data_IF_473438740349
#
_entry.id   IF_473438740349
#
_cell.length_a   1.000
_cell.length_b   1.000
_cell.length_c   1.000
_cell.angle_alpha   90.00
_cell.angle_beta   90.00
_cell.angle_gamma   90.00
#
_symmetry.space_group_name_H-M   'P 1'
#
loop_
_entity.id
_entity.type
_entity.pdbx_description
1 polymer ?
#
# COMPACT_ATOMS: atom_id res chain seq x y z
N UNK A 1 -32.83 -18.36 -23.91
CA UNK A 1 -32.04 -19.76 -24.37
C UNK A 1 -31.21 -19.75 -25.74
N UNK A 2 -31.46 -19.22 -26.52
CA UNK A 2 -30.96 -19.08 -28.15
C UNK A 2 -29.60 -18.19 -27.64
N UNK A 3 -29.06 -17.79 -27.12
CA UNK A 3 -27.51 -16.67 -27.16
C UNK A 3 -26.76 -17.57 -26.17
N UNK A 4 -26.67 -18.33 -25.06
CA UNK A 4 -25.75 -19.21 -24.81
C UNK A 4 -25.42 -20.51 -25.36
N UNK A 5 -26.06 -20.74 -26.23
CA UNK A 5 -25.12 -21.67 -27.34
C UNK A 5 -24.61 -21.34 -28.10
N UNK A 6 -24.05 -20.24 -28.47
CA UNK A 6 -23.38 -19.24 -29.82
C UNK A 6 -21.91 -19.47 -28.76
N UNK A 7 -22.41 -18.91 -27.67
CA UNK A 7 -21.08 -18.59 -26.80
C UNK A 7 -20.23 -19.84 -26.87
N UNK A 8 -20.70 -20.86 -26.44
CA UNK A 8 -20.21 -22.55 -26.41
C UNK A 8 -19.60 -22.97 -27.52
N UNK A 9 -20.50 -22.76 -28.70
CA UNK A 9 -20.16 -23.18 -29.90
C UNK A 9 -18.50 -22.15 -30.76
N UNK A 10 -18.04 -21.18 -30.11
CA UNK A 10 -16.89 -20.03 -30.67
C UNK A 10 -15.58 -20.52 -29.84
N UNK A 11 -16.07 -21.35 -28.44
CA UNK A 11 -14.94 -21.95 -27.61
C UNK A 11 -13.80 -23.31 -27.81
N UNK A 12 -15.19 -23.89 -29.14
CA UNK A 12 -14.82 -25.46 -28.92
C UNK A 12 -14.34 -25.80 -30.62
N UNK A 13 -14.75 -24.78 -31.27
CA UNK A 13 -14.26 -24.32 -32.94
C UNK A 13 -12.80 -23.80 -32.93
N UNK A 14 -12.02 -24.08 -32.49
CA UNK A 14 -10.29 -24.21 -32.86
C UNK A 14 -9.09 -25.63 -32.33
N UNK A 15 -10.96 -26.63 -32.64
CA UNK A 15 -9.68 -28.18 -32.74
C UNK A 15 -9.96 -28.85 -33.55
N UNK A 16 -10.51 -28.52 -35.03
CA UNK A 16 -10.04 -29.73 -36.04
C UNK A 16 -9.85 -28.65 -37.55
N UNK A 17 -9.30 -29.47 -37.97
CA UNK A 17 -8.69 -29.28 -39.93
C UNK A 17 -7.96 -27.67 -39.87
N UNK A 18 -6.68 -27.97 -40.17
CA UNK A 18 -6.28 -28.10 -41.50
C UNK A 18 -4.89 -29.02 -41.36
N UNK A 19 -4.28 -29.74 -42.49
CA UNK A 19 -2.89 -30.61 -42.36
C UNK A 19 -2.32 -29.54 -43.26
N UNK A 20 -1.29 -29.63 -43.01
CA UNK A 20 -0.22 -28.81 -44.15
C UNK A 20 0.59 -28.33 -43.41
N UNK A 21 2.16 -28.44 -43.67
CA UNK A 21 3.19 -27.68 -42.70
C UNK A 21 3.29 -27.94 -41.66
N UNK A 22 4.07 -28.15 -40.43
CA UNK A 22 4.23 -28.37 -38.90
C UNK A 22 4.42 -26.53 -38.77
N UNK A 23 3.46 -25.59 -38.90
CA UNK A 23 3.93 -24.39 -38.45
C UNK A 23 3.15 -24.21 -36.94
N UNK A 24 4.21 -24.68 -36.03
CA UNK A 24 4.40 -24.17 -34.74
C UNK A 24 3.67 -23.14 -34.33
N UNK A 25 2.71 -23.29 -33.34
CA UNK A 25 2.68 -21.57 -32.77
C UNK A 25 3.06 -20.79 -31.89
N UNK A 26 3.76 -19.59 -33.41
CA UNK A 26 4.72 -19.12 -32.76
C UNK A 26 3.57 -17.76 -31.59
N UNK A 27 4.44 -17.63 -30.83
CA UNK A 27 3.58 -16.71 -29.40
C UNK A 27 5.26 -16.34 -28.51
N UNK A 28 5.06 -15.18 -28.05
CA UNK A 28 5.93 -14.21 -26.89
C UNK A 28 6.15 -15.34 -25.57
N UNK A 29 7.03 -14.61 -25.22
CA UNK A 29 7.33 -15.25 -23.62
C UNK A 29 5.90 -14.51 -22.61
N UNK A 30 5.24 -13.82 -23.31
CA UNK A 30 4.27 -12.94 -22.19
C UNK A 30 3.17 -13.97 -22.44
N UNK A 31 3.00 -13.95 -23.70
CA UNK A 31 1.57 -14.84 -24.11
C UNK A 31 1.94 -16.09 -23.69
N UNK A 32 2.89 -17.37 -23.71
CA UNK A 32 2.90 -18.14 -22.93
C UNK A 32 2.61 -18.25 -21.54
N UNK A 33 3.07 -17.16 -20.80
CA UNK A 33 3.15 -16.96 -19.36
C UNK A 33 1.37 -16.38 -19.11
N UNK A 34 0.90 -15.99 -19.78
CA UNK A 34 -0.89 -15.73 -19.60
C UNK A 34 -1.48 -17.07 -19.89
N UNK A 35 -0.81 -17.54 -20.94
CA UNK A 35 -2.32 -19.11 -20.76
C UNK A 35 -1.72 -20.06 -19.80
N UNK A 36 -0.60 -19.94 -19.57
CA UNK A 36 -0.23 -21.15 -18.30
C UNK A 36 -1.23 -20.64 -16.82
N UNK A 37 -0.71 -19.15 -16.66
CA UNK A 37 -1.55 -18.57 -15.34
C UNK A 37 -3.07 -18.94 -15.58
N UNK A 38 -3.59 -18.74 -16.84
CA UNK A 38 -4.86 -19.35 -16.87
C UNK A 38 -5.21 -20.80 -16.96
N UNK A 39 -4.58 -21.49 -17.13
CA UNK A 39 -5.13 -22.73 -16.72
C UNK A 39 -4.33 -23.45 -15.40
N UNK A 40 -3.41 -22.81 -14.89
CA UNK A 40 -3.59 -23.15 -13.46
C UNK A 40 -4.95 -22.55 -12.75
N UNK A 41 -4.75 -21.18 -12.79
CA UNK A 41 -6.36 -20.80 -12.56
C UNK A 41 -7.40 -21.58 -12.68
N UNK A 42 -7.64 -22.60 -14.22
CA UNK A 42 -9.02 -23.11 -14.01
C UNK A 42 -8.84 -24.95 -13.92
N UNK A 43 -7.16 -25.03 -13.56
CA UNK A 43 -6.91 -26.41 -12.75
C UNK A 43 -7.19 -27.28 -14.02
N UNK A 44 -6.55 -26.99 -14.87
CA UNK A 44 -6.33 -27.80 -16.04
C UNK A 44 -5.29 -29.16 -15.63
N UNK A 45 -5.81 -30.29 -16.22
CA UNK A 45 -4.98 -31.19 -16.09
C UNK A 45 -3.37 -30.88 -16.53
N UNK A 46 -2.60 -31.29 -15.52
CA UNK A 46 -1.05 -30.78 -16.04
C UNK A 46 -0.23 -31.89 -16.92
N UNK A 47 -0.90 -32.92 -17.56
CA UNK A 47 -0.46 -33.54 -18.32
C UNK A 47 -1.18 -32.77 -20.24
N UNK A 48 -1.91 -32.57 -20.04
CA UNK A 48 -3.03 -31.42 -21.23
C UNK A 48 -1.66 -30.23 -21.21
N UNK A 49 -1.78 -29.30 -20.00
CA UNK A 49 -0.57 -28.62 -20.04
C UNK A 49 0.71 -28.76 -20.79
N UNK A 50 1.52 -29.72 -20.47
CA UNK A 50 2.59 -30.41 -20.90
C UNK A 50 2.94 -30.49 -22.02
N UNK A 51 1.79 -31.15 -22.81
CA UNK A 51 1.36 -31.74 -24.23
C UNK A 51 1.27 -29.99 -25.70
N UNK A 52 0.48 -29.21 -24.98
CA UNK A 52 0.42 -27.72 -25.16
C UNK A 52 2.06 -27.16 -25.28
N UNK A 53 2.72 -27.22 -24.39
CA UNK A 53 3.91 -26.95 -24.17
C UNK A 53 4.95 -27.01 -25.09
N UNK A 54 4.62 -28.54 -25.31
CA UNK A 54 5.70 -28.89 -26.46
C UNK A 54 5.27 -28.70 -27.64
N UNK A 55 3.81 -28.23 -27.90
CA UNK A 55 3.57 -27.65 -29.42
C UNK A 55 3.71 -26.43 -29.62
N UNK A 56 4.24 -25.36 -28.48
CA UNK A 56 4.44 -23.78 -28.51
C UNK A 56 5.80 -23.80 -29.15
N UNK A 57 5.60 -22.79 -30.24
CA UNK A 57 7.40 -22.09 -30.62
C UNK A 57 7.86 -20.87 -30.05
N UNK A 58 8.52 -20.70 -29.60
CA UNK A 58 8.50 -18.81 -28.46
C UNK A 58 9.40 -17.97 -29.57
N UNK A 59 9.38 -17.23 -29.64
CA UNK A 59 10.16 -15.89 -30.82
C UNK A 59 11.04 -15.19 -29.80
N UNK A 60 11.02 -15.38 -28.39
CA UNK A 60 12.13 -15.10 -27.23
C UNK A 60 12.62 -15.97 -26.52
N UNK A 61 13.77 -15.96 -26.09
CA UNK A 61 14.34 -16.44 -25.20
C UNK A 61 13.13 -16.83 -23.77
N UNK A 62 12.78 -18.05 -23.38
CA UNK A 62 12.71 -18.46 -22.04
C UNK A 62 13.67 -18.86 -21.15
N UNK A 63 13.94 -18.05 -19.82
CA UNK A 63 14.34 -17.78 -18.69
C UNK A 63 14.36 -18.89 -17.35
N UNK A 64 15.47 -19.78 -16.80
CA UNK A 64 14.64 -20.77 -15.93
C UNK A 64 13.86 -20.02 -14.92
N UNK A 65 14.08 -18.51 -14.61
CA UNK A 65 13.37 -18.05 -13.14
C UNK A 65 11.73 -17.95 -13.97
N UNK A 66 11.62 -17.46 -15.46
CA UNK A 66 10.25 -17.71 -15.68
C UNK A 66 9.60 -18.93 -15.18
N UNK A 67 10.35 -20.44 -15.87
CA UNK A 67 9.82 -21.34 -15.04
C UNK A 67 9.73 -21.49 -13.41
N UNK A 68 10.24 -20.97 -12.46
CA UNK A 68 10.49 -21.28 -11.07
C UNK A 68 9.21 -20.36 -10.77
N UNK A 69 9.06 -19.09 -11.48
CA UNK A 69 7.85 -18.03 -11.04
C UNK A 69 6.57 -18.96 -11.81
N UNK A 70 6.41 -19.71 -12.43
CA UNK A 70 5.06 -20.69 -12.71
C UNK A 70 4.91 -21.73 -12.11
N UNK A 71 6.06 -22.45 -11.79
CA UNK A 71 6.39 -23.35 -10.42
C UNK A 71 5.65 -22.64 -9.06
N UNK A 72 6.05 -22.18 -8.32
CA UNK A 72 5.55 -21.32 -7.53
C UNK A 72 4.13 -20.82 -7.60
N UNK A 73 3.65 -20.48 -8.41
CA UNK A 73 2.49 -19.86 -8.86
C UNK A 73 1.25 -21.29 -9.17
N UNK A 74 1.62 -22.63 -9.21
CA UNK A 74 1.32 -24.07 -9.27
C UNK A 74 1.06 -24.86 -10.66
N UNK A 75 2.39 -24.34 -10.75
CA UNK A 75 2.44 -25.77 -12.56
C UNK A 75 2.87 -26.53 -11.80
N UNK A 76 2.24 -27.56 -12.55
CA UNK A 76 2.05 -29.16 -12.37
C UNK A 76 3.58 -29.57 -13.22
N UNK A 77 4.30 -30.79 -12.20
CA UNK A 77 5.32 -31.21 -12.45
C UNK A 77 5.53 -31.13 -14.21
N UNK A 78 4.72 -32.35 -14.76
CA UNK A 78 5.32 -32.40 -16.19
C UNK A 78 5.16 -30.92 -17.42
N UNK A 79 3.94 -30.07 -16.74
CA UNK A 79 4.34 -28.71 -17.82
C UNK A 79 5.78 -28.42 -16.86
N UNK A 80 6.35 -28.31 -16.13
CA UNK A 80 7.56 -27.56 -15.56
C UNK A 80 8.69 -28.45 -16.35
N UNK A 81 8.77 -29.57 -16.51
CA UNK A 81 9.96 -30.29 -17.44
C UNK A 81 9.40 -30.21 -18.20
N UNK A 82 8.32 -29.97 -19.28
CA UNK A 82 7.94 -29.45 -20.76
C UNK A 82 8.93 -27.76 -20.99
N UNK A 83 8.37 -27.04 -19.85
CA UNK A 83 9.29 -25.52 -20.19
C UNK A 83 10.64 -25.74 -19.65
N UNK A 84 10.98 -26.32 -19.20
CA UNK A 84 13.08 -26.69 -18.39
C UNK A 84 13.10 -27.16 -20.37
N UNK A 85 12.55 -28.01 -20.98
CA UNK A 85 12.99 -28.01 -21.91
C UNK A 85 12.70 -26.89 -23.56
N UNK A 86 11.98 -26.53 -23.32
CA UNK A 86 12.02 -25.25 -24.16
C UNK A 86 12.49 -23.88 -23.94
N UNK A 87 13.70 -23.81 -22.12
CA UNK A 87 14.18 -23.18 -22.07
C UNK A 87 15.51 -23.29 -22.89
N UNK A 88 15.89 -24.70 -22.84
CA UNK A 88 17.29 -24.90 -23.77
C UNK A 88 17.29 -24.71 -25.22
N UNK A 89 15.83 -24.90 -25.38
CA UNK A 89 15.31 -24.40 -27.09
C UNK A 89 15.66 -23.19 -27.40
N UNK A 90 15.70 -22.31 -26.41
CA UNK A 90 15.07 -21.31 -26.73
C UNK A 90 16.47 -19.88 -26.52
N UNK A 91 17.36 -21.14 -26.59
CA UNK A 91 18.37 -19.83 -25.64
C UNK A 91 19.39 -19.24 -26.74
N UNK A 92 19.05 -19.53 -27.85
CA UNK A 92 19.36 -18.38 -28.72
C UNK A 92 18.90 -17.57 -29.54
N UNK A 93 17.55 -17.50 -28.77
CA UNK A 93 16.49 -16.25 -29.54
C UNK A 93 16.49 -15.31 -28.32
N UNK A 94 16.75 -13.93 -29.20
CA UNK A 94 16.38 -12.74 -28.10
C UNK A 94 16.03 -12.73 -26.72
N UNK A 95 16.40 -11.89 -26.13
CA UNK A 95 15.86 -11.59 -25.18
C UNK A 95 14.22 -10.76 -25.00
N UNK A 96 13.65 -11.17 -23.98
CA UNK A 96 11.87 -10.74 -24.25
C UNK A 96 12.10 -9.72 -24.03
N UNK A 97 11.57 -8.77 -25.06
CA UNK A 97 11.12 -7.44 -24.76
C UNK A 97 10.40 -7.21 -23.61
N UNK A 98 11.04 -6.43 -22.49
CA UNK A 98 10.54 -6.08 -21.74
C UNK A 98 9.33 -5.49 -22.01
N UNK A 99 8.19 -6.14 -21.67
CA UNK A 99 6.56 -4.85 -21.96
C UNK A 99 7.09 -4.27 -20.80
N UNK A 100 6.81 -2.72 -21.77
CA UNK A 100 6.97 -1.55 -21.15
C UNK A 100 6.10 -2.01 -19.84
N UNK A 101 6.88 -1.52 -18.48
CA UNK A 101 6.53 -1.56 -17.18
C UNK A 101 5.05 -0.62 -17.48
N UNK A 102 4.20 -1.19 -17.05
CA UNK A 102 2.76 -0.54 -16.88
C UNK A 102 2.91 1.17 -16.60
N UNK A 103 2.95 1.80 -17.56
CA UNK A 103 3.09 3.36 -17.13
C UNK A 103 2.57 3.91 -15.78
N UNK A 104 3.42 4.02 -14.67
CA UNK A 104 2.98 4.47 -13.37
C UNK A 104 1.89 5.79 -13.55
N UNK A 105 1.12 5.80 -13.87
CA UNK A 105 -0.39 7.01 -13.76
C UNK A 105 0.62 8.04 -13.17
N UNK A 106 0.91 9.55 -14.33
CA UNK A 106 1.62 10.07 -13.98
C UNK A 106 1.03 10.93 -12.33
N UNK A 107 2.09 11.85 -11.87
CA UNK A 107 1.48 12.36 -10.76
C UNK A 107 0.85 13.03 -10.76
N UNK A 108 -0.18 13.32 -9.48
CA UNK A 108 -1.50 14.18 -9.96
C UNK A 108 -0.68 15.59 -9.39
N UNK A 109 -1.59 16.25 -10.70
CA UNK A 109 -0.46 18.03 -10.51
C UNK A 109 -1.23 17.84 -9.18
N UNK A 110 -0.07 19.06 -8.77
CA UNK A 110 -0.27 20.06 -7.45
C UNK A 110 -1.14 20.84 -7.66
N UNK A 111 -2.40 21.00 -6.73
CA UNK A 111 -3.57 21.67 -6.55
C UNK A 111 -3.68 23.33 -6.71
N UNK A 112 -4.14 23.73 -7.56
CA UNK A 112 -4.15 25.01 -7.67
C UNK A 112 -3.67 25.71 -6.26
N UNK A 113 -3.45 27.05 -6.43
CA UNK A 113 -2.97 28.06 -5.22
C UNK A 113 -4.77 28.30 -4.56
N UNK A 114 -5.31 28.60 -4.95
CA UNK A 114 -6.78 28.68 -4.57
C UNK A 114 -7.53 27.85 -4.57
N UNK A 115 -7.20 26.51 -4.58
CA UNK A 115 -7.83 25.22 -3.65
C UNK A 115 -7.37 25.13 -2.18
N UNK A 116 -5.61 25.16 -2.76
CA UNK A 116 -4.96 24.79 -1.41
C UNK A 116 -5.49 25.88 -0.21
N UNK A 117 -5.65 27.74 -0.76
CA UNK A 117 -6.35 28.53 -0.03
C UNK A 117 -7.75 27.90 0.97
N UNK A 118 -8.10 27.80 0.00
CA UNK A 118 -9.67 27.41 0.35
C UNK A 118 -9.78 25.89 1.14
N UNK A 119 -9.07 25.14 1.51
CA UNK A 119 -8.78 23.75 1.67
C UNK A 119 -8.28 24.27 3.35
N UNK A 120 -7.06 25.02 3.19
CA UNK A 120 -6.63 25.59 5.02
C UNK A 120 -7.98 26.18 5.32
N UNK A 121 -8.38 27.50 4.92
CA UNK A 121 -9.65 27.88 5.25
C UNK A 121 -10.66 27.18 5.84
N UNK A 122 -11.04 25.98 5.25
CA UNK A 122 -12.15 25.28 5.56
C UNK A 122 -11.40 24.45 7.00
N UNK A 123 -10.31 23.90 7.14
CA UNK A 123 -9.52 23.09 8.07
C UNK A 123 -9.63 24.31 9.26
N UNK A 124 -8.92 25.44 8.70
CA UNK A 124 -9.14 26.10 9.86
C UNK A 124 -10.40 26.68 10.39
N UNK A 125 -11.59 26.42 9.72
CA UNK A 125 -12.87 26.96 10.28
C UNK A 125 -13.69 25.79 10.85
N UNK A 126 -13.35 24.66 10.99
CA UNK A 126 -13.40 23.71 11.22
C UNK A 126 -13.17 23.08 12.47
N UNK A 127 -11.61 23.07 12.56
CA UNK A 127 -10.75 23.46 13.53
C UNK A 127 -11.45 24.21 15.23
N UNK A 128 -11.15 24.91 14.58
CA UNK A 128 -11.70 26.52 15.91
C UNK A 128 -13.14 25.83 15.87
N UNK A 129 -13.86 25.39 15.32
CA UNK A 129 -15.45 25.10 15.66
C UNK A 129 -15.65 23.81 16.45
N UNK A 130 -14.31 23.15 16.67
CA UNK A 130 -14.49 22.01 17.14
C UNK A 130 -13.89 22.34 18.77
N UNK A 131 -13.07 22.77 18.32
CA UNK A 131 -12.46 23.25 20.15
C UNK A 131 -13.52 24.50 20.55
N UNK A 132 -14.02 25.50 20.06
CA UNK A 132 -15.01 25.96 20.71
C UNK A 132 -15.73 25.43 21.32
N UNK A 133 -16.30 24.04 20.80
CA UNK A 133 -17.31 23.36 21.25
C UNK A 133 -17.03 22.00 22.25
N UNK A 134 -15.75 21.91 22.43
CA UNK A 134 -15.32 21.31 23.54
C UNK A 134 -15.79 21.43 25.22
N UNK A 135 -16.42 20.55 25.33
CA UNK A 135 -17.02 20.77 26.75
C UNK A 135 -15.08 20.77 28.10
N UNK A 136 -15.67 21.65 28.78
CA UNK A 136 -14.71 21.47 29.91
C UNK A 136 -14.80 19.96 30.17
N UNK A 137 -13.56 19.46 30.69
CA UNK A 137 -13.23 18.02 31.30
C UNK A 137 -12.26 18.02 32.14
N UNK A 138 -11.98 16.41 32.81
CA UNK A 138 -11.04 16.16 33.57
C UNK A 138 -11.16 14.59 33.59
N UNK A 139 -9.89 14.29 33.23
CA UNK A 139 -9.68 12.62 33.08
C UNK A 139 -8.33 12.39 33.81
N UNK A 140 -7.93 11.12 34.05
CA UNK A 140 -6.91 10.43 33.95
C UNK A 140 -6.07 9.91 32.92
N UNK A 141 -5.30 10.93 31.89
CA UNK A 141 -4.23 9.85 31.25
C UNK A 141 -3.10 9.05 31.85
N UNK A 142 -3.13 8.10 30.99
CA UNK A 142 -2.23 6.78 31.41
C UNK A 142 -1.28 6.41 30.03
N UNK A 143 -0.21 6.84 30.04
CA UNK A 143 0.91 6.93 29.03
C UNK A 143 1.42 5.61 28.97
N UNK A 144 1.87 4.82 28.57
CA UNK A 144 3.07 3.96 28.44
C UNK A 144 4.00 3.72 27.17
N UNK A 145 5.49 4.28 27.88
CA UNK A 145 6.18 4.86 26.99
C UNK A 145 7.27 3.16 26.60
N UNK A 146 7.37 3.02 25.08
CA UNK A 146 8.05 2.37 24.98
C UNK A 146 9.15 2.51 23.98
N UNK A 147 10.87 1.49 24.26
CA UNK A 147 11.59 2.33 24.14
C UNK A 147 12.62 0.98 23.57
N UNK A 148 12.72 1.21 22.10
CA UNK A 148 13.90 0.14 21.58
C UNK A 148 15.74 1.05 21.64
N UNK A 149 16.27 0.50 22.58
CA UNK A 149 18.02 0.73 22.60
C UNK A 149 18.70 -0.03 21.44
N UNK A 150 18.25 -1.17 21.08
CA UNK A 150 19.00 -1.84 19.74
C UNK A 150 18.32 -1.44 18.92
N UNK A 151 17.72 -0.67 18.30
CA UNK A 151 17.01 -0.62 17.02
C UNK A 151 16.71 -1.62 16.10
N UNK A 152 16.59 -2.70 17.00
CA UNK A 152 15.73 -3.99 16.19
C UNK A 152 14.85 -4.26 16.13
N UNK A 153 13.92 -2.88 16.34
CA UNK A 153 12.22 -3.01 16.60
C UNK A 153 11.81 -4.06 18.19
N UNK A 154 12.41 -4.38 19.10
CA UNK A 154 12.48 -4.56 20.20
C UNK A 154 12.14 -4.26 21.23
N UNK A 155 10.49 -3.23 21.39
CA UNK A 155 10.30 -2.36 21.94
C UNK A 155 10.08 -2.99 23.42
N UNK A 156 10.55 -2.46 24.23
CA UNK A 156 10.46 -2.45 25.96
C UNK A 156 9.58 -1.41 26.68
N UNK A 157 9.10 -1.66 27.43
CA UNK A 157 7.81 -0.86 28.56
C UNK A 157 9.15 0.08 29.25
N UNK A 158 9.31 1.05 28.79
CA UNK A 158 10.37 2.21 30.07
C UNK A 158 9.88 2.47 31.14
N UNK A 159 8.68 3.25 31.37
CA UNK A 159 7.69 3.78 31.98
C UNK A 159 6.00 3.63 32.04
N UNK A 160 5.67 3.84 32.64
CA UNK A 160 4.63 3.95 32.87
C UNK A 160 3.94 5.60 33.55
N UNK A 161 3.33 6.18 32.85
CA UNK A 161 2.96 7.84 33.40
C UNK A 161 1.22 8.18 33.76
N UNK A 162 0.56 8.38 34.84
CA UNK A 162 -0.36 8.69 35.04
C UNK A 162 -0.40 10.11 35.34
N UNK A 163 -1.23 11.08 34.71
CA UNK A 163 -1.62 12.33 34.42
C UNK A 163 -3.00 12.58 35.03
N UNK A 164 -2.94 13.85 35.49
CA UNK A 164 -4.93 13.89 35.55
C UNK A 164 -4.58 15.50 33.95
N UNK A 165 -5.53 15.46 33.16
CA UNK A 165 -5.74 16.20 32.24
C UNK A 165 -6.98 17.00 32.29
N UNK A 166 -6.51 18.04 32.62
CA UNK A 166 -7.76 19.12 32.49
C UNK A 166 -8.01 19.95 31.06
N UNK A 167 -9.47 19.97 30.55
CA UNK A 167 -9.62 21.04 29.45
C UNK A 167 -10.44 21.76 30.15
N UNK A 168 -10.07 23.05 30.17
CA UNK A 168 -10.49 24.14 31.09
C UNK A 168 -10.24 25.39 30.38
N UNK A 169 -11.16 26.41 30.03
CA UNK A 169 -11.41 27.24 28.84
C UNK A 169 -10.59 27.52 27.77
N UNK A 170 -10.80 26.36 27.01
CA UNK A 170 -9.83 25.88 25.91
C UNK A 170 -8.78 25.74 25.67
N UNK A 171 -8.04 25.39 27.02
CA UNK A 171 -6.74 24.62 26.95
C UNK A 171 -6.30 23.58 27.72
N UNK A 172 -5.61 22.97 27.97
CA UNK A 172 -5.07 21.74 28.32
C UNK A 172 -4.14 21.86 29.22
N UNK A 173 -4.23 21.62 30.21
CA UNK A 173 -3.54 21.23 31.73
C UNK A 173 -3.17 20.13 32.24
N UNK A 174 -2.15 19.72 32.37
CA UNK A 174 -1.46 18.40 32.76
C UNK A 174 -0.73 18.31 33.81
N UNK A 175 -1.16 17.55 34.96
CA UNK A 175 -0.74 17.83 36.38
C UNK A 175 -0.36 16.16 36.40
N UNK A 176 1.32 15.53 36.66
CA UNK A 176 1.46 14.86 36.80
C UNK A 176 1.36 14.21 38.27
N UNK A 177 0.89 12.52 38.56
CA UNK A 177 0.26 11.93 39.56
C UNK A 177 1.50 11.06 40.37
N UNK A 178 1.76 9.96 38.68
CA UNK A 178 2.36 8.92 39.25
C UNK A 178 3.50 8.49 38.04
N UNK A 179 4.64 7.95 38.39
CA UNK A 179 5.19 7.07 37.20
C UNK A 179 5.60 5.99 37.95
N UNK A 180 5.35 5.07 37.17
CA UNK A 180 5.15 3.24 37.18
C UNK A 180 4.32 3.41 39.10
N UNK A 181 3.19 3.59 39.28
CA UNK A 181 2.85 3.67 40.13
C UNK A 181 3.22 4.20 41.65
N UNK A 182 4.00 5.01 41.44
CA UNK A 182 4.49 6.12 42.68
C UNK A 182 4.30 7.11 42.44
N UNK A 183 3.49 7.98 43.45
CA UNK A 183 3.07 8.70 43.24
C UNK A 183 4.21 10.04 43.28
N UNK A 184 4.20 10.88 42.46
CA UNK A 184 5.27 12.32 42.25
C UNK A 184 4.29 13.63 42.09
N UNK A 185 5.00 14.62 42.46
CA UNK A 185 4.89 16.11 41.83
C UNK A 185 6.14 16.49 40.87
N UNK A 186 6.76 15.95 40.57
CA UNK A 186 7.53 16.64 39.20
C UNK A 186 7.26 16.89 38.24
N UNK A 187 7.78 17.84 37.84
CA UNK A 187 7.42 18.09 35.88
C UNK A 187 7.37 17.28 35.14
N UNK A 188 6.33 17.52 34.00
CA UNK A 188 6.40 16.44 33.55
C UNK A 188 7.11 16.43 32.43
N UNK A 189 7.51 17.96 32.31
CA UNK A 189 8.43 18.20 31.12
C UNK A 189 10.22 17.70 31.19
N UNK A 190 10.34 17.37 32.76
CA UNK A 190 11.50 17.00 33.26
C UNK A 190 11.69 15.29 33.26
N UNK A 191 10.88 14.54 32.58
CA UNK A 191 10.52 13.45 32.84
C UNK A 191 11.86 12.67 31.85
N UNK A 192 12.10 12.94 30.49
CA UNK A 192 13.00 12.86 28.96
C UNK A 192 12.66 12.04 28.38
N UNK A 193 12.90 11.33 27.89
CA UNK A 193 12.00 10.27 26.36
C UNK A 193 11.31 10.95 25.80
N UNK A 194 10.40 10.79 24.96
CA UNK A 194 9.35 11.28 24.52
C UNK A 194 8.21 11.70 25.16
N UNK A 195 7.42 12.97 25.04
CA UNK A 195 6.29 13.13 25.35
C UNK A 195 5.33 13.73 24.69
N UNK A 196 3.54 14.05 24.41
CA UNK A 196 3.04 14.36 23.83
C UNK A 196 1.91 15.36 24.54
N UNK A 197 1.62 16.25 24.17
CA UNK A 197 0.53 16.88 24.41
C UNK A 197 -0.30 17.97 23.59
N UNK A 198 -1.19 18.57 23.36
CA UNK A 198 -2.38 19.37 22.94
C UNK A 198 -3.14 18.42 22.02
N UNK A 199 -3.27 16.67 22.43
CA UNK A 199 -3.98 15.91 21.48
C UNK A 199 -5.44 16.16 21.67
N UNK A 200 -6.18 16.93 22.79
CA UNK A 200 -7.80 17.12 22.25
C UNK A 200 -7.92 18.21 22.37
N UNK A 201 -7.59 19.44 22.17
CA UNK A 201 -7.61 20.24 21.17
C UNK A 201 -6.87 21.76 21.37
N UNK A 202 -5.35 21.80 22.18
CA UNK A 202 -4.97 22.60 22.41
C UNK A 202 -3.60 22.79 20.81
N UNK A 203 -3.28 21.67 20.62
CA UNK A 203 -2.38 21.66 19.51
C UNK A 203 -3.43 22.30 18.22
N UNK A 204 -4.70 21.46 18.09
CA UNK A 204 -5.21 21.89 17.16
C UNK A 204 -5.59 23.41 16.58
N UNK A 205 -5.98 23.66 17.78
CA UNK A 205 -6.32 25.37 17.72
C UNK A 205 -4.81 26.36 17.48
N UNK A 206 -3.59 25.92 17.99
CA UNK A 206 -2.74 26.50 17.60
C UNK A 206 -1.87 26.56 16.27
N UNK A 207 -2.46 25.49 15.95
CA UNK A 207 -1.88 25.18 14.94
C UNK A 207 -3.02 26.20 13.60
N UNK A 208 -3.92 26.41 13.62
CA UNK A 208 -5.23 27.28 13.10
C UNK A 208 -5.88 28.11 13.43
N UNK A 209 -4.74 28.71 14.56
CA UNK A 209 -5.13 29.96 15.37
C UNK A 209 -4.66 31.18 13.94
N UNK A 210 -5.28 32.42 13.65
CA UNK A 210 -4.92 33.61 12.71
C UNK A 210 -3.99 34.03 13.75
N UNK A 211 -3.22 34.22 15.06
CA UNK A 211 -3.27 34.97 15.73
C UNK A 211 -1.49 34.19 15.70
N UNK A 212 -1.46 32.77 15.46
CA UNK A 212 0.02 31.91 15.16
C UNK A 212 0.68 32.11 14.26
N UNK A 213 -0.05 32.99 13.45
CA UNK A 213 0.87 33.16 11.91
C UNK A 213 1.27 31.87 11.27
N UNK A 214 0.05 30.48 11.31
CA UNK A 214 1.32 29.56 10.90
C UNK A 214 1.23 29.31 9.62
N UNK A 215 2.32 29.48 8.94
CA UNK A 215 2.36 29.00 7.55
C UNK A 215 2.14 27.71 6.93
N UNK A 216 1.76 27.37 5.74
CA UNK A 216 1.19 26.09 5.64
C UNK A 216 1.85 26.07 4.11
N UNK A 217 2.41 24.69 3.91
CA UNK A 217 3.08 24.29 2.68
C UNK A 217 2.85 23.14 2.07
N UNK A 218 2.32 22.96 1.00
CA UNK A 218 1.47 21.64 -0.06
C UNK A 218 2.59 20.62 -0.25
N UNK A 219 2.73 19.91 -0.09
CA UNK A 219 3.73 18.39 0.16
C UNK A 219 3.56 17.89 -1.04
N UNK A 220 2.42 17.35 -0.85
CA UNK A 220 1.74 16.15 -1.49
C UNK A 220 0.37 15.86 -1.69
N UNK A 221 0.14 14.98 -2.62
CA UNK A 221 -0.74 13.87 -2.45
C UNK A 221 -0.68 12.76 -1.42
N UNK A 222 -1.30 12.42 -0.57
CA UNK A 222 -1.54 11.30 0.35
C UNK A 222 -2.47 10.36 -0.33
N UNK A 223 -2.60 9.28 0.66
CA UNK A 223 -3.44 8.54 0.61
C UNK A 223 -4.22 7.93 2.74
N UNK A 224 -5.74 8.37 2.79
CA UNK A 224 -5.77 7.96 3.72
C UNK A 224 -7.00 6.77 4.07
N UNK A 225 -6.89 6.06 4.42
CA UNK A 225 -8.10 4.66 4.40
C UNK A 225 -8.55 4.27 2.70
N UNK A 226 -7.84 4.70 1.91
CA UNK A 226 -8.07 4.83 0.33
C UNK A 226 -8.50 5.76 0.17
N UNK A 227 -8.61 6.99 0.57
CA UNK A 227 -8.94 8.01 -0.47
C UNK A 227 -8.06 9.07 -0.39
N UNK A 228 -7.56 9.61 -1.49
CA UNK A 228 -7.12 11.10 -1.81
C UNK A 228 -7.06 12.45 -0.69
N UNK A 229 -6.05 12.51 -0.37
CA UNK A 229 -5.95 13.74 0.70
C UNK A 229 -4.68 14.76 0.53
N UNK A 230 -4.53 15.58 0.82
CA UNK A 230 -3.83 16.76 0.53
C UNK A 230 -2.61 16.47 2.15
N UNK A 231 -1.38 16.83 1.83
CA UNK A 231 -0.44 16.53 2.61
C UNK A 231 0.45 17.56 3.31
N UNK A 232 -0.34 18.61 3.91
CA UNK A 232 0.86 19.90 4.07
C UNK A 232 1.36 19.92 5.19
N UNK A 233 3.08 20.36 5.20
CA UNK A 233 3.58 20.32 6.26
C UNK A 233 3.63 22.67 6.77
N UNK A 234 3.52 22.43 8.14
CA UNK A 234 3.58 23.66 8.60
C UNK A 234 4.28 24.26 9.66
N UNK A 235 4.42 25.39 9.69
CA UNK A 235 5.23 26.16 11.04
C UNK A 235 4.65 26.96 11.58
N UNK A 236 4.42 27.32 12.97
CA UNK A 236 4.51 27.86 14.01
C UNK A 236 4.98 28.73 14.51
N UNK A 237 4.90 29.68 14.61
CA UNK A 237 6.41 31.25 15.54
C UNK A 237 6.24 31.21 16.67
#
# INVERSE_FOLDING_TARGET
MIRRRLIAAIVVALLAAVSGAAQGMKMSVSQLKSVLRSSIRLNHPDRQVADYIRKVQLTERLTQRDVEELVGEGLGPRAADALRQLVAATASLPPPVREPAPVKPAPLPPPPKEEQERIIREARELALNYTKRLPDFICLQVTRRYIDPSGLEMFQLMDTIAERLSYFEQKEDYKLISINGKWTEGDRWKLGGATSSGEFGTMLKEIFEPATEAEFQWERWGKLRGRICHVYSFRVR
#
